data_IF_698797722940
#
_entry.id   IF_698797722940
#
_cell.length_a   1.000
_cell.length_b   1.000
_cell.length_c   1.000
_cell.angle_alpha   90.00
_cell.angle_beta   90.00
_cell.angle_gamma   90.00
#
_symmetry.space_group_name_H-M   'P 1'
#
loop_
_entity.id
_entity.type
_entity.pdbx_description
1 polymer ?
#
# COMPACT_ATOMS: atom_id res chain seq x y z
N UNK A 1 36.95 -9.21 -78.49
CA UNK A 1 37.17 -10.26 -77.06
C UNK A 1 37.59 -9.15 -76.20
N UNK A 2 36.61 -8.36 -75.69
CA UNK A 2 36.02 -8.25 -75.40
C UNK A 2 37.06 -7.46 -73.47
N UNK A 3 37.04 -5.88 -73.64
CA UNK A 3 36.25 -5.17 -73.14
C UNK A 3 35.29 -5.76 -71.66
N UNK A 4 35.55 -4.79 -70.35
CA UNK A 4 35.70 -2.63 -70.68
C UNK A 4 35.80 -2.07 -69.33
N UNK A 5 36.63 -1.56 -68.55
CA UNK A 5 36.20 -0.27 -68.49
C UNK A 5 35.45 0.06 -67.24
N UNK A 6 34.75 0.77 -66.14
CA UNK A 6 35.05 2.40 -66.21
C UNK A 6 35.33 2.68 -64.71
N UNK A 7 36.60 3.19 -64.14
CA UNK A 7 36.84 4.55 -63.94
C UNK A 7 36.06 5.20 -63.23
N UNK A 8 35.87 6.02 -61.88
CA UNK A 8 36.62 7.47 -61.98
C UNK A 8 37.11 8.04 -60.65
N UNK A 9 38.58 8.85 -60.52
CA UNK A 9 39.51 9.06 -59.80
C UNK A 9 39.21 10.64 -59.29
N UNK A 10 39.29 10.55 -57.45
CA UNK A 10 40.42 11.65 -57.20
C UNK A 10 40.22 13.57 -57.67
N UNK A 11 39.93 13.99 -56.51
CA UNK A 11 41.20 15.43 -56.60
C UNK A 11 41.46 15.93 -55.19
N UNK A 12 42.03 15.93 -54.39
CA UNK A 12 42.65 16.74 -53.73
C UNK A 12 43.26 18.45 -54.48
N UNK A 13 43.20 19.06 -53.94
CA UNK A 13 44.47 20.84 -53.68
C UNK A 13 43.28 21.74 -53.93
N UNK A 14 43.54 23.54 -52.88
CA UNK A 14 44.68 23.26 -52.17
C UNK A 14 45.08 24.64 -52.08
N UNK A 15 44.88 25.45 -50.94
CA UNK A 15 45.91 26.73 -50.60
C UNK A 15 45.55 28.18 -51.23
N UNK A 16 45.28 28.85 -50.16
CA UNK A 16 45.80 30.59 -49.75
C UNK A 16 45.62 31.42 -50.72
N UNK A 17 45.45 33.20 -50.42
CA UNK A 17 45.82 33.92 -50.87
C UNK A 17 45.21 34.86 -50.06
N UNK A 18 45.51 36.13 -49.49
CA UNK A 18 45.33 37.35 -48.71
C UNK A 18 45.03 38.50 -49.58
N UNK A 19 43.60 39.50 -49.02
CA UNK A 19 43.25 40.68 -49.28
C UNK A 19 42.98 41.53 -50.17
N UNK A 20 41.78 42.52 -49.73
CA UNK A 20 41.39 43.70 -50.57
C UNK A 20 41.29 44.27 -51.46
N UNK A 21 40.02 44.84 -52.18
CA UNK A 21 39.42 46.03 -52.57
C UNK A 21 38.25 46.31 -52.29
N UNK A 22 38.18 47.64 -52.33
CA UNK A 22 36.76 48.35 -51.63
C UNK A 22 35.33 48.01 -52.85
N UNK A 23 34.36 48.43 -53.26
CA UNK A 23 33.69 49.64 -52.25
C UNK A 23 32.28 49.59 -52.43
N UNK A 24 30.88 49.45 -51.44
CA UNK A 24 30.31 50.28 -51.49
C UNK A 24 28.63 50.18 -52.20
N UNK A 25 27.95 49.83 -51.43
CA UNK A 25 25.98 50.71 -51.26
C UNK A 25 25.19 49.40 -52.28
N UNK A 26 23.99 48.94 -51.25
CA UNK A 26 23.24 49.16 -50.86
C UNK A 26 22.58 48.76 -49.47
N UNK A 27 21.36 49.46 -48.95
CA UNK A 27 21.18 49.65 -47.72
C UNK A 27 19.81 48.03 -47.76
N UNK A 28 20.03 47.37 -46.20
CA UNK A 28 19.06 46.51 -45.90
C UNK A 28 19.14 46.25 -44.29
N UNK A 29 18.82 46.86 -43.49
CA UNK A 29 18.55 46.68 -42.00
C UNK A 29 18.45 45.10 -42.00
N UNK A 30 19.42 44.59 -40.36
CA UNK A 30 19.28 44.46 -39.07
C UNK A 30 20.41 43.45 -38.49
N UNK A 31 20.73 44.49 -37.62
CA UNK A 31 21.71 43.80 -36.78
C UNK A 31 20.63 42.56 -35.62
N UNK A 32 21.53 41.53 -35.26
CA UNK A 32 21.74 40.67 -34.34
C UNK A 32 23.12 39.80 -34.62
N UNK A 33 23.82 40.98 -33.10
CA UNK A 33 25.31 40.67 -33.20
C UNK A 33 25.23 39.84 -31.52
N UNK A 34 26.11 38.65 -32.09
CA UNK A 34 26.68 37.59 -30.69
C UNK A 34 26.51 38.09 -29.90
N UNK A 35 25.41 37.31 -28.65
CA UNK A 35 25.90 37.76 -27.34
C UNK A 35 26.02 36.09 -26.47
N UNK A 36 26.91 35.39 -27.13
CA UNK A 36 27.11 34.60 -25.81
C UNK A 36 27.24 34.44 -24.64
N UNK A 37 26.73 34.96 -23.44
CA UNK A 37 27.49 35.18 -22.51
C UNK A 37 26.97 34.40 -21.87
N UNK A 38 28.43 33.80 -21.39
CA UNK A 38 28.22 32.81 -20.39
C UNK A 38 27.48 33.23 -19.18
N UNK A 39 26.18 32.43 -19.17
CA UNK A 39 25.34 32.00 -18.13
C UNK A 39 25.75 30.61 -17.36
N UNK A 40 27.25 31.20 -16.51
CA UNK A 40 27.67 30.38 -15.41
C UNK A 40 26.30 29.90 -14.55
N UNK A 41 25.88 28.37 -14.29
CA UNK A 41 24.87 27.99 -13.64
C UNK A 41 24.76 28.12 -12.03
N UNK A 42 24.52 29.24 -11.83
CA UNK A 42 24.57 29.08 -10.25
C UNK A 42 22.02 29.08 -10.60
N UNK A 43 22.06 27.86 -11.08
CA UNK A 43 20.71 26.99 -10.39
C UNK A 43 21.22 26.59 -9.46
N UNK A 44 20.95 27.37 -8.53
CA UNK A 44 20.65 26.52 -7.13
C UNK A 44 19.37 26.09 -7.51
N UNK A 45 19.06 24.70 -7.35
CA UNK A 45 18.16 24.09 -7.70
C UNK A 45 17.25 23.76 -6.18
N UNK A 46 16.38 24.88 -6.23
CA UNK A 46 15.00 24.74 -5.54
C UNK A 46 14.33 23.58 -6.33
N UNK A 47 14.48 22.43 -5.76
CA UNK A 47 13.92 21.54 -6.22
C UNK A 47 12.11 21.93 -5.69
N UNK A 48 11.04 21.87 -6.30
CA UNK A 48 9.72 22.40 -5.65
C UNK A 48 9.80 21.36 -4.30
N UNK A 49 9.35 22.17 -2.99
CA UNK A 49 9.01 20.92 -1.90
C UNK A 49 8.09 20.28 -1.87
N UNK A 50 8.89 19.07 -1.19
CA UNK A 50 7.64 17.64 -1.84
C UNK A 50 6.38 17.96 -0.92
N UNK A 51 5.50 17.36 -2.07
CA UNK A 51 4.31 17.25 -0.98
C UNK A 51 3.49 16.08 -1.07
N UNK A 52 2.49 15.68 -0.11
CA UNK A 52 1.99 14.45 0.06
C UNK A 52 0.62 14.66 -1.14
N UNK A 53 0.74 13.12 -2.11
CA UNK A 53 0.37 13.28 -3.17
C UNK A 53 -1.28 13.08 -2.60
N UNK A 54 -2.62 13.81 -2.90
CA UNK A 54 -3.73 13.87 -2.70
C UNK A 54 -4.38 12.44 -2.95
N UNK A 55 -5.19 11.84 -2.32
CA UNK A 55 -5.95 10.72 -2.65
C UNK A 55 -6.72 10.20 -3.42
N UNK A 56 -6.50 10.90 -4.53
CA UNK A 56 -7.61 10.92 -5.83
C UNK A 56 -8.04 9.27 -6.18
N UNK A 57 -7.18 8.35 -6.31
CA UNK A 57 -7.82 6.66 -6.38
C UNK A 57 -8.83 6.82 -5.18
N UNK A 58 -8.99 7.02 -3.93
CA UNK A 58 -10.25 6.76 -3.04
C UNK A 58 -11.29 7.93 -3.41
N UNK A 59 -10.94 9.36 -3.46
CA UNK A 59 -12.00 9.87 -4.31
C UNK A 59 -12.99 9.40 -5.09
N UNK A 60 -12.57 8.59 -5.93
CA UNK A 60 -12.98 8.02 -7.10
C UNK A 60 -13.78 6.68 -6.42
N UNK A 61 -13.17 6.08 -5.57
CA UNK A 61 -13.97 5.01 -4.65
C UNK A 61 -14.90 5.27 -3.90
N UNK A 62 -14.73 6.67 -2.89
CA UNK A 62 -15.84 7.22 -2.23
C UNK A 62 -17.25 7.74 -3.02
N UNK A 63 -16.88 8.31 -4.35
CA UNK A 63 -17.73 9.29 -4.85
C UNK A 63 -18.93 8.47 -5.20
N UNK A 64 -18.34 6.67 -5.68
CA UNK A 64 -18.79 5.74 -6.68
C UNK A 64 -19.23 4.60 -5.40
N UNK A 65 -20.69 4.72 -4.60
CA UNK A 65 -21.08 3.79 -3.42
C UNK A 65 -21.23 2.77 -4.30
N UNK A 66 -20.99 1.56 -3.29
CA UNK A 66 -21.25 0.95 -4.21
C UNK A 66 -22.98 0.26 -4.27
N UNK A 67 -23.85 0.05 -5.17
CA UNK A 67 -24.71 -1.35 -5.19
C UNK A 67 -24.24 -2.51 -5.51
N UNK A 68 -23.94 -3.11 -4.21
CA UNK A 68 -23.29 -4.42 -4.52
C UNK A 68 -24.02 -5.02 -5.17
N UNK A 69 -25.58 -4.91 -5.48
CA UNK A 69 -26.83 -6.06 -6.10
C UNK A 69 -26.82 -6.00 -7.66
N UNK A 70 -25.96 -5.02 -8.07
CA UNK A 70 -26.14 -4.56 -9.72
C UNK A 70 -24.54 -4.73 -10.24
N UNK A 71 -24.24 -5.59 -10.73
CA UNK A 71 -22.64 -5.36 -11.44
C UNK A 71 -22.77 -4.75 -12.95
N UNK A 72 -23.37 -4.59 -12.90
CA UNK A 72 -23.87 -3.64 -14.61
C UNK A 72 -24.39 -2.24 -14.75
N UNK A 73 -23.62 -1.50 -15.31
CA UNK A 73 -24.06 -0.19 -15.19
C UNK A 73 -24.37 0.15 -13.28
N UNK A 74 -22.75 1.10 -13.43
CA UNK A 74 -22.65 1.73 -12.19
C UNK A 74 -23.61 3.40 -12.67
N UNK A 75 -24.06 3.43 -12.19
CA UNK A 75 -24.71 4.99 -12.50
C UNK A 75 -24.55 5.79 -11.25
N UNK A 76 -23.91 7.15 -10.94
CA UNK A 76 -24.04 7.30 -10.06
C UNK A 76 -25.78 7.74 -9.47
N UNK A 77 -25.41 7.51 -8.11
CA UNK A 77 -27.18 7.77 -7.73
C UNK A 77 -27.52 9.15 -7.95
N UNK A 78 -28.39 9.64 -8.17
CA UNK A 78 -28.92 11.04 -8.69
C UNK A 78 -29.70 11.37 -7.81
N UNK A 79 -29.31 13.04 -7.01
CA UNK A 79 -28.10 13.62 -7.82
C UNK A 79 -26.48 13.62 -7.53
N UNK A 80 -25.70 13.34 -8.27
CA UNK A 80 -23.98 13.47 -8.42
C UNK A 80 -23.72 14.22 -7.42
N UNK A 81 -22.94 13.95 -6.49
CA UNK A 81 -21.93 14.37 -5.52
C UNK A 81 -20.80 14.10 -5.63
N UNK A 82 -19.99 14.91 -6.28
CA UNK A 82 -18.58 15.02 -6.67
C UNK A 82 -17.90 15.96 -5.44
N UNK A 83 -16.67 15.85 -5.63
CA UNK A 83 -16.09 17.12 -4.91
C UNK A 83 -15.05 17.59 -5.79
N UNK A 84 -15.71 19.07 -5.46
CA UNK A 84 -14.34 19.88 -6.48
C UNK A 84 -13.27 20.20 -5.85
N UNK A 85 -12.51 20.93 -6.64
CA UNK A 85 -10.89 21.57 -6.42
C UNK A 85 -10.98 22.17 -4.87
N UNK A 86 -11.97 23.30 -4.85
CA UNK A 86 -11.15 24.25 -3.51
C UNK A 86 -11.54 23.07 -2.25
N UNK A 87 -12.24 22.10 -2.45
CA UNK A 87 -13.25 20.78 -1.21
C UNK A 87 -11.90 20.43 -1.17
N UNK A 88 -10.85 19.63 -2.11
CA UNK A 88 -9.64 19.21 -2.32
C UNK A 88 -8.70 20.05 -1.79
N UNK A 89 -8.97 20.74 -1.82
CA UNK A 89 -7.83 22.31 -1.29
C UNK A 89 -8.07 22.06 0.68
N UNK A 90 -9.00 22.70 0.49
CA UNK A 90 -9.18 22.70 2.06
C UNK A 90 -8.71 21.06 2.95
N UNK A 91 -9.31 20.03 2.22
CA UNK A 91 -8.50 18.98 3.10
C UNK A 91 -7.00 19.01 2.91
N UNK A 92 -6.94 18.98 1.79
CA UNK A 92 -4.95 19.31 1.64
C UNK A 92 -4.25 20.35 2.63
N UNK A 93 -4.73 21.58 2.71
CA UNK A 93 -4.94 22.45 3.38
C UNK A 93 -4.82 22.38 5.15
N UNK A 94 -6.03 21.75 5.74
CA UNK A 94 -6.07 20.72 7.06
C UNK A 94 -4.81 19.83 7.58
N UNK A 95 -4.75 18.85 6.06
CA UNK A 95 -3.63 18.35 6.38
C UNK A 95 -2.52 18.60 6.71
N UNK A 96 -1.92 19.26 5.92
CA UNK A 96 -1.06 20.18 5.92
C UNK A 96 -0.76 21.16 6.84
N UNK A 97 -1.81 21.53 7.49
CA UNK A 97 -1.81 22.12 8.72
C UNK A 97 -1.46 21.35 10.65
N UNK A 98 -2.18 20.13 9.91
CA UNK A 98 -1.91 19.46 11.43
C UNK A 98 -0.58 18.00 11.24
N UNK A 99 -0.52 17.65 10.11
CA UNK A 99 1.11 17.24 9.58
C UNK A 99 1.99 17.30 9.08
N UNK A 100 1.66 18.78 8.43
CA UNK A 100 3.24 19.30 7.25
C UNK A 100 3.40 18.29 6.19
N UNK A 101 4.72 18.58 6.03
CA UNK A 101 5.22 18.04 4.72
C UNK A 101 5.72 17.06 4.64
N UNK A 102 6.01 16.09 3.73
CA UNK A 102 6.96 14.94 3.82
C UNK A 102 8.43 15.74 3.82
N UNK A 103 8.58 17.18 3.73
CA UNK A 103 9.75 17.52 4.09
C UNK A 103 10.09 17.74 5.65
N UNK A 104 9.22 18.39 5.78
CA UNK A 104 8.85 18.67 7.49
C UNK A 104 7.72 18.61 8.18
N UNK A 105 7.60 17.14 8.56
CA UNK A 105 6.81 16.77 9.24
C UNK A 105 6.35 17.31 10.36
N UNK A 106 5.12 17.62 10.68
CA UNK A 106 4.30 18.23 12.62
C UNK A 106 3.21 16.34 13.12
N UNK A 107 3.73 16.82 14.28
CA UNK A 107 2.43 16.06 15.08
C UNK A 107 1.49 16.93 15.67
N UNK A 108 0.12 16.82 15.47
CA UNK A 108 -1.12 17.55 15.80
C UNK A 108 -1.20 17.91 17.14
N UNK A 109 -1.02 18.70 17.59
CA UNK A 109 -1.26 19.17 19.39
C UNK A 109 -2.97 18.61 19.67
N UNK A 110 -2.77 18.06 20.66
CA UNK A 110 -4.10 17.98 22.00
C UNK A 110 -4.58 16.32 21.61
N UNK A 111 -4.07 15.47 20.53
CA UNK A 111 -4.73 14.81 19.86
C UNK A 111 -3.86 13.25 20.43
N UNK A 112 -2.88 13.57 21.53
CA UNK A 112 -2.42 12.30 22.05
C UNK A 112 -1.28 11.69 21.33
N UNK A 113 -0.94 12.46 20.01
CA UNK A 113 0.16 11.30 18.96
C UNK A 113 1.57 11.76 19.61
N UNK A 114 1.83 12.75 20.38
CA UNK A 114 3.63 13.33 20.61
C UNK A 114 3.61 12.48 21.49
N UNK A 115 2.76 11.71 22.60
CA UNK A 115 2.98 10.84 23.50
C UNK A 115 3.67 9.61 22.92
N UNK A 116 2.87 9.04 21.77
CA UNK A 116 3.28 8.24 20.72
C UNK A 116 4.51 7.79 19.64
N UNK A 117 4.78 8.92 18.92
CA UNK A 117 5.40 9.00 18.09
C UNK A 117 6.76 10.59 18.70
N UNK A 118 7.69 10.02 18.37
CA UNK A 118 8.96 11.06 18.70
C UNK A 118 9.03 12.11 17.25
N UNK A 119 8.79 13.44 17.73
CA UNK A 119 9.23 14.74 16.65
C UNK A 119 10.74 14.41 16.06
N UNK A 120 11.76 14.17 16.72
CA UNK A 120 13.02 14.09 16.37
C UNK A 120 13.05 13.00 15.23
N UNK A 121 12.78 11.36 16.04
CA UNK A 121 12.27 10.25 15.14
C UNK A 121 11.87 10.45 13.99
N UNK A 122 10.84 11.53 13.77
CA UNK A 122 10.12 11.81 12.34
C UNK A 122 10.71 12.94 11.55
N UNK A 123 11.60 13.94 12.01
CA UNK A 123 12.35 14.59 11.59
C UNK A 123 13.58 13.88 10.64
N UNK A 124 14.32 12.52 11.15
CA UNK A 124 15.27 11.88 10.96
C UNK A 124 14.52 10.98 9.86
N UNK A 125 13.48 10.63 9.91
CA UNK A 125 13.24 9.59 9.01
C UNK A 125 12.44 10.74 7.70
N UNK A 126 12.38 12.14 7.58
CA UNK A 126 11.48 12.85 6.72
C UNK A 126 12.42 13.51 5.73
N UNK A 127 12.27 14.21 4.65
CA UNK A 127 12.98 15.23 4.03
C UNK A 127 13.88 14.12 2.91
N UNK A 128 14.70 15.07 2.00
CA UNK A 128 15.89 14.50 1.35
C UNK A 128 16.82 14.05 1.87
N UNK A 129 17.23 12.52 0.98
CA UNK A 129 18.33 12.16 1.78
C UNK A 129 19.84 13.40 1.92
N UNK A 130 19.87 12.77 3.56
CA UNK A 130 21.32 13.78 3.80
C UNK A 130 21.87 13.94 4.49
N UNK A 131 22.59 14.58 5.05
CA UNK A 131 23.17 14.52 6.66
C UNK A 131 23.38 16.08 7.27
N UNK A 132 22.51 16.26 8.09
CA UNK A 132 22.98 17.30 8.80
C UNK A 132 24.09 17.86 9.59
N UNK A 133 24.21 18.90 10.18
CA UNK A 133 25.52 19.53 10.44
C UNK A 133 26.52 18.41 11.39
N UNK A 134 25.65 17.59 12.46
CA UNK A 134 25.86 16.96 13.31
C UNK A 134 26.36 15.61 12.67
N UNK A 135 26.18 15.41 11.00
CA UNK A 135 26.28 14.34 10.17
C UNK A 135 25.51 12.99 10.84
N UNK A 136 24.56 13.49 10.91
CA UNK A 136 23.56 12.44 11.25
C UNK A 136 22.37 12.59 9.82
N UNK A 137 22.21 11.08 9.66
CA UNK A 137 21.58 10.59 8.21
C UNK A 137 19.73 11.66 8.59
N UNK A 138 19.55 12.09 7.51
CA UNK A 138 17.94 12.43 7.56
C UNK A 138 17.10 12.04 6.05
N UNK A 139 16.07 12.07 5.86
CA UNK A 139 15.58 10.77 4.78
C UNK A 139 15.57 9.99 4.76
N UNK A 140 15.40 9.40 5.87
CA UNK A 140 15.85 7.42 5.99
C UNK A 140 14.51 6.98 5.16
N UNK A 141 13.33 7.35 5.36
CA UNK A 141 12.43 6.77 4.74
C UNK A 141 12.39 6.78 2.93
N UNK A 142 13.07 7.92 2.45
CA UNK A 142 13.53 8.30 0.92
C UNK A 142 14.68 7.64 0.50
N UNK A 143 15.57 7.40 1.71
CA UNK A 143 16.71 6.01 1.46
C UNK A 143 16.06 4.55 1.01
N UNK A 144 14.90 4.59 2.03
CA UNK A 144 14.81 2.95 2.26
C UNK A 144 13.42 2.33 1.80
N UNK A 145 12.80 3.31 1.61
CA UNK A 145 10.96 3.02 1.38
C UNK A 145 10.58 3.27 0.10
N UNK A 146 11.11 4.90 0.16
CA UNK A 146 9.80 5.74 -1.00
C UNK A 146 9.92 4.88 -2.41
N UNK A 147 11.11 4.16 -3.02
CA UNK A 147 11.00 3.88 -4.29
C UNK A 147 10.13 2.96 -4.24
N UNK A 148 9.30 2.35 -3.07
CA UNK A 148 7.99 1.20 -3.31
C UNK A 148 7.49 1.53 -2.41
N UNK A 149 7.45 1.82 -1.91
CA UNK A 149 5.91 2.42 -0.96
C UNK A 149 5.70 4.00 -1.15
N UNK A 150 6.22 4.82 -2.02
CA UNK A 150 5.79 6.39 -2.37
C UNK A 150 6.05 7.14 -1.68
N UNK A 151 6.25 8.77 -1.35
CA UNK A 151 6.75 9.33 -0.40
C UNK A 151 5.62 9.46 0.22
N UNK A 152 4.19 9.65 -0.15
CA UNK A 152 2.65 9.48 0.59
C UNK A 152 2.66 8.21 1.61
N UNK A 153 3.44 6.97 1.27
CA UNK A 153 3.31 6.01 1.84
C UNK A 153 2.08 5.23 0.85
N UNK A 154 1.49 5.38 -0.44
CA UNK A 154 0.60 4.45 -0.76
C UNK A 154 0.50 3.84 -2.04
N UNK A 155 1.70 2.71 -1.85
CA UNK A 155 2.13 1.75 -2.44
C UNK A 155 2.57 2.01 -3.59
N UNK A 156 2.99 3.22 -4.08
CA UNK A 156 2.59 3.75 -5.48
C UNK A 156 4.44 4.24 -5.92
N UNK A 157 5.29 3.81 -5.46
CA UNK A 157 6.84 3.87 -5.36
C UNK A 157 6.75 3.73 -7.29
N UNK A 158 7.96 4.28 -7.46
CA UNK A 158 8.32 4.14 -9.27
C UNK A 158 8.68 2.74 -9.63
N UNK A 159 8.86 1.97 -8.18
CA UNK A 159 8.95 0.27 -9.04
C UNK A 159 7.81 -0.35 -8.15
N UNK A 160 6.66 0.21 -7.91
CA UNK A 160 5.25 -0.57 -7.52
C UNK A 160 4.92 -1.28 -8.76
N UNK A 161 4.95 -0.52 -9.65
CA UNK A 161 4.45 -1.60 -10.97
C UNK A 161 4.71 -2.68 -11.27
N UNK A 162 6.50 -3.20 -11.09
CA UNK A 162 6.74 -3.86 -11.25
C UNK A 162 6.84 -5.48 -10.41
N UNK A 163 6.71 -4.76 -9.10
CA UNK A 163 6.51 -5.92 -8.09
C UNK A 163 5.15 -6.77 -8.07
N UNK A 164 5.36 -7.55 -7.37
CA UNK A 164 3.99 -8.68 -7.06
C UNK A 164 4.61 -9.51 -5.83
N UNK A 165 3.71 -9.15 -4.51
CA UNK A 165 2.82 -8.30 -4.80
C UNK A 165 2.94 -6.93 -4.60
N UNK A 166 1.98 -5.89 -4.57
CA UNK A 166 2.36 -4.30 -4.78
C UNK A 166 2.72 -4.05 -3.34
N UNK A 167 3.98 -3.17 -3.14
CA UNK A 167 3.76 -2.76 -1.87
C UNK A 167 3.01 -2.36 -1.16
N UNK A 168 3.05 -2.09 0.02
CA UNK A 168 2.08 -1.66 0.55
C UNK A 168 1.59 -0.70 0.87
N UNK A 169 -0.04 0.02 0.58
CA UNK A 169 -0.34 1.29 0.74
C UNK A 169 -0.94 0.97 2.15
N UNK A 170 0.11 2.40 3.04
CA UNK A 170 -0.35 2.64 4.70
C UNK A 170 -1.68 3.29 4.73
N UNK A 171 -1.79 4.00 3.96
CA UNK A 171 -2.79 4.96 4.00
C UNK A 171 -4.60 4.44 4.46
N UNK A 172 -4.60 2.71 4.11
CA UNK A 172 -5.78 2.33 4.86
C UNK A 172 -5.75 2.02 6.73
N UNK A 173 -4.48 2.62 7.26
CA UNK A 173 -3.97 1.57 8.22
C UNK A 173 -4.02 0.12 8.65
N UNK A 174 -4.07 -0.58 7.76
CA UNK A 174 -4.40 -1.78 7.41
C UNK A 174 -3.15 -2.91 7.55
N UNK A 175 -2.40 -3.63 8.07
CA UNK A 175 -1.69 -4.72 8.17
C UNK A 175 -1.70 -6.03 8.17
N UNK A 176 -1.03 -6.85 7.67
CA UNK A 176 -1.27 -8.40 7.55
C UNK A 176 -0.51 -8.96 8.24
N UNK A 177 0.60 -8.29 8.88
CA UNK A 177 1.66 -9.30 9.75
C UNK A 177 2.09 -8.37 11.08
N UNK A 178 0.91 -9.03 12.23
CA UNK A 178 0.77 -8.57 13.76
C UNK A 178 0.38 -9.19 14.42
N UNK A 179 0.91 -9.07 15.74
CA UNK A 179 0.43 -9.61 16.60
C UNK A 179 -0.58 -9.58 17.69
N UNK A 180 -0.96 -8.34 17.41
CA UNK A 180 -1.79 -7.52 17.91
C UNK A 180 -3.41 -7.80 18.19
N UNK A 181 -3.94 -8.52 16.95
CA UNK A 181 -5.10 -9.17 16.58
C UNK A 181 -5.48 -10.23 17.66
N UNK A 182 -6.95 -10.33 18.33
CA UNK A 182 -7.10 -11.48 19.14
C UNK A 182 -8.75 -11.31 19.03
N UNK A 183 -9.52 -12.71 19.39
CA UNK A 183 -10.68 -12.77 19.13
C UNK A 183 -11.92 -12.28 18.29
N UNK A 184 -11.17 -12.75 17.03
CA UNK A 184 -11.71 -12.08 15.79
C UNK A 184 -11.57 -10.87 15.63
N UNK A 185 -10.84 -9.80 16.71
CA UNK A 185 -11.27 -8.17 15.85
C UNK A 185 -9.74 -7.91 15.65
N UNK A 186 -9.50 -7.05 14.45
CA UNK A 186 -8.30 -6.65 14.07
C UNK A 186 -7.71 -5.35 14.89
N UNK A 187 -6.57 -5.61 15.25
CA UNK A 187 -5.91 -4.25 15.91
C UNK A 187 -4.62 -3.84 14.97
N UNK A 188 -4.85 -2.43 15.66
CA UNK A 188 -3.58 -1.73 14.90
C UNK A 188 -2.14 -2.30 15.15
N UNK A 189 -1.39 -2.56 13.94
CA UNK A 189 0.10 -3.19 14.16
C UNK A 189 1.21 -2.50 15.73
N UNK A 190 0.90 -3.19 16.83
CA UNK A 190 2.59 -2.93 17.47
C UNK A 190 3.71 -2.30 17.14
N UNK A 191 4.64 -1.14 17.69
CA UNK A 191 5.66 -0.84 17.35
C UNK A 191 6.88 -2.00 16.95
N UNK A 192 6.62 -3.36 17.60
CA UNK A 192 7.26 -4.51 17.92
C UNK A 192 7.15 -5.26 16.66
N UNK A 193 5.60 -5.06 15.68
CA UNK A 193 5.17 -5.89 14.79
C UNK A 193 5.90 -5.40 13.94
N UNK A 194 6.10 -3.94 13.64
CA UNK A 194 7.05 -3.17 12.85
C UNK A 194 7.80 -3.14 12.32
N UNK A 195 8.39 -3.29 13.95
CA UNK A 195 9.87 -3.44 13.86
C UNK A 195 10.39 -5.26 13.51
N UNK A 196 9.61 -6.32 13.93
CA UNK A 196 9.82 -7.43 13.54
C UNK A 196 9.86 -7.41 11.87
N UNK A 197 9.05 -6.90 11.43
CA UNK A 197 8.57 -6.83 9.72
C UNK A 197 10.15 -6.18 8.87
N UNK A 198 10.07 -5.59 9.99
CA UNK A 198 11.28 -4.75 9.34
C UNK A 198 12.77 -5.57 8.98
N UNK A 199 13.24 -6.08 10.26
CA UNK A 199 14.52 -7.01 10.77
C UNK A 199 14.02 -8.10 9.65
N UNK A 200 12.88 -8.76 9.67
CA UNK A 200 12.94 -9.95 9.25
C UNK A 200 12.46 -9.84 7.39
N UNK A 201 12.41 -8.79 6.72
CA UNK A 201 11.61 -8.94 6.05
C UNK A 201 10.11 -9.42 5.25
N UNK A 202 9.86 -9.46 3.96
CA UNK A 202 8.74 -10.62 4.13
C UNK A 202 8.77 -11.60 2.85
N UNK A 203 9.11 -12.56 3.10
CA UNK A 203 9.68 -13.69 2.52
C UNK A 203 8.79 -13.76 1.33
N UNK A 204 9.32 -13.94 0.01
CA UNK A 204 8.62 -14.80 -1.04
C UNK A 204 8.06 -13.49 -1.77
N UNK A 205 8.32 -11.82 -1.32
CA UNK A 205 8.42 -10.22 -1.51
C UNK A 205 9.51 -9.91 -2.20
N UNK A 206 9.28 -8.39 -2.75
CA UNK A 206 10.73 -7.34 -2.83
C UNK A 206 10.59 -7.31 -1.33
N UNK A 207 10.18 -6.87 -0.35
CA UNK A 207 10.61 -6.01 1.33
C UNK A 207 11.89 -6.69 1.59
N UNK A 208 12.62 -6.29 1.68
CA UNK A 208 13.89 -6.99 2.25
C UNK A 208 14.24 -6.71 3.48
N UNK A 209 15.34 -7.76 4.03
CA UNK A 209 15.40 -7.51 5.83
C UNK A 209 16.28 -6.24 6.24
N UNK A 210 15.58 -5.42 6.89
CA UNK A 210 16.73 -4.36 7.41
C UNK A 210 17.55 -4.46 8.85
N UNK A 211 18.04 -5.70 8.90
CA UNK A 211 18.80 -6.34 10.08
C UNK A 211 19.98 -4.85 10.20
N UNK A 212 20.49 -4.42 9.30
CA UNK A 212 21.66 -3.33 8.85
C UNK A 212 21.50 -2.22 9.76
N UNK A 213 20.31 -1.99 9.95
CA UNK A 213 19.42 -0.41 10.37
C UNK A 213 19.30 -1.25 12.07
N UNK A 214 19.39 -1.61 12.21
CA UNK A 214 18.40 -2.38 13.83
C UNK A 214 19.24 -1.40 15.12
N UNK A 215 20.10 -0.94 14.88
CA UNK A 215 20.73 -0.53 16.26
C UNK A 215 20.78 0.99 15.92
N UNK A 216 20.71 1.80 15.07
CA UNK A 216 20.66 3.23 15.12
C UNK A 216 18.80 3.77 14.57
N UNK A 217 18.56 3.18 13.34
CA UNK A 217 17.68 3.72 12.55
C UNK A 217 16.70 3.38 12.48
N UNK A 218 16.21 1.85 12.78
CA UNK A 218 15.05 1.17 12.10
C UNK A 218 13.59 2.28 13.10
N UNK A 219 13.63 3.04 14.06
CA UNK A 219 12.65 3.27 14.77
C UNK A 219 12.11 5.01 14.48
N UNK A 220 13.11 5.50 13.98
CA UNK A 220 12.76 6.42 12.88
C UNK A 220 12.07 5.94 11.58
N UNK A 221 12.06 4.94 11.45
CA UNK A 221 11.46 4.01 9.39
C UNK A 221 10.14 4.12 10.62
N UNK A 222 9.80 2.95 11.66
CA UNK A 222 8.64 2.49 12.18
C UNK A 222 7.72 3.24 12.86
N UNK A 223 8.35 4.47 13.44
CA UNK A 223 7.48 6.06 13.35
C UNK A 223 7.16 6.29 12.74
N UNK A 224 7.82 6.78 11.28
CA UNK A 224 7.26 7.38 10.02
C UNK A 224 6.43 6.91 9.51
N UNK A 225 6.13 5.25 9.39
CA UNK A 225 5.48 4.14 9.01
C UNK A 225 3.99 4.75 9.35
N UNK A 226 4.31 4.69 10.80
CA UNK A 226 2.71 4.90 11.91
C UNK A 226 2.49 6.40 11.19
N UNK A 227 3.43 7.56 11.31
CA UNK A 227 2.74 8.49 10.98
C UNK A 227 2.20 8.46 9.36
N UNK A 228 2.78 8.08 8.74
CA UNK A 228 2.04 8.28 7.11
C UNK A 228 0.42 7.12 7.18
N UNK A 229 0.60 6.22 7.65
CA UNK A 229 -0.75 5.30 8.20
C UNK A 229 -1.68 6.31 8.73
N UNK A 230 -1.66 7.16 10.38
CA UNK A 230 -2.52 7.78 10.67
C UNK A 230 -2.83 9.05 9.59
N UNK A 231 -1.80 9.88 9.41
CA UNK A 231 -2.24 10.67 8.16
C UNK A 231 -2.93 10.11 6.98
N UNK A 232 -2.87 8.85 6.28
CA UNK A 232 -4.27 8.43 5.26
C UNK A 232 -4.98 8.25 5.98
N UNK A 233 -5.32 7.77 7.01
CA UNK A 233 -6.51 7.48 7.47
C UNK A 233 -7.18 8.83 8.01
N UNK A 234 -6.66 9.97 8.25
CA UNK A 234 -7.15 11.20 8.78
C UNK A 234 -7.77 11.83 7.17
N UNK A 235 -6.76 11.38 6.24
CA UNK A 235 -7.15 11.71 4.97
C UNK A 235 -8.10 11.68 4.60
N UNK A 236 -8.47 10.03 4.51
CA UNK A 236 -9.34 9.28 3.98
C UNK A 236 -10.71 9.79 4.98
N UNK A 237 -10.82 10.40 5.91
CA UNK A 237 -11.72 10.59 7.11
C UNK A 237 -12.60 11.75 6.51
N UNK A 238 -11.45 12.54 6.59
CA UNK A 238 -11.95 13.59 5.91
C UNK A 238 -12.56 13.70 4.51
N UNK A 239 -12.32 13.11 3.53
CA UNK A 239 -13.09 12.89 2.40
C UNK A 239 -14.55 12.45 2.22
N UNK A 240 -14.21 11.38 3.38
CA UNK A 240 -15.86 10.90 3.49
C UNK A 240 -16.57 11.95 4.30
N UNK A 241 -16.32 12.55 5.34
CA UNK A 241 -16.78 13.46 5.79
C UNK A 241 -17.48 14.97 5.05
N UNK A 242 -16.23 15.32 4.01
CA UNK A 242 -16.65 16.34 3.00
C UNK A 242 -17.72 15.24 1.75
N UNK A 243 -17.35 14.56 1.62
CA UNK A 243 -18.70 13.80 1.11
C UNK A 243 -19.95 13.57 1.30
N UNK A 244 -19.81 13.57 2.69
CA UNK A 244 -21.46 13.52 3.67
C UNK A 244 -22.37 14.53 3.82
N UNK A 245 -20.92 15.87 3.61
CA UNK A 245 -21.90 17.02 3.90
C UNK A 245 -22.41 17.65 2.28
N UNK A 246 -21.50 17.17 1.54
CA UNK A 246 -22.04 17.95 -0.17
C UNK A 246 -23.02 17.32 -0.54
N UNK A 247 -23.52 18.38 -1.32
CA UNK A 247 -25.02 18.01 -2.05
C UNK A 247 -24.51 18.52 -3.82
N UNK A 248 -25.76 18.08 -4.59
CA UNK A 248 -25.16 18.28 -6.43
C UNK A 248 -25.36 20.03 -6.04
N UNK A 249 -25.85 20.96 -5.43
CA UNK A 249 -26.38 22.25 -5.58
C UNK A 249 -24.86 22.71 -4.88
N UNK A 250 -25.12 22.38 -3.58
CA UNK A 250 -24.10 22.94 -2.47
C UNK A 250 -22.57 21.88 -1.98
N UNK A 251 -21.42 22.82 -2.34
CA UNK A 251 -20.12 22.46 -1.75
C UNK A 251 -19.23 22.66 -0.39
N UNK A 252 -20.05 22.50 0.43
CA UNK A 252 -19.29 23.40 1.73
C UNK A 252 -17.68 22.80 2.11
N UNK A 253 -17.22 24.03 2.76
CA UNK A 253 -15.81 23.37 3.21
C UNK A 253 -15.82 22.82 4.54
N UNK A 254 -15.12 21.78 5.12
CA UNK A 254 -15.01 21.37 6.04
C UNK A 254 -14.57 22.48 7.01
N UNK A 255 -13.56 23.73 6.50
CA UNK A 255 -12.81 24.61 7.70
C UNK A 255 -13.49 26.04 6.67
N UNK A 256 -13.61 26.62 7.11
CA UNK A 256 -13.38 28.11 6.81
C UNK A 256 -12.08 29.21 7.03
N UNK A 257 -11.63 29.35 6.25
CA UNK A 257 -10.29 29.70 6.48
C UNK A 257 -10.35 31.53 6.73
N UNK A 258 -11.17 32.15 6.34
CA UNK A 258 -11.53 33.73 5.96
C UNK A 258 -12.95 33.91 7.00
N UNK A 259 -12.32 35.21 6.95
CA UNK A 259 -13.30 36.09 7.92
C UNK A 259 -14.65 35.86 8.82
N UNK A 260 -14.05 35.02 9.99
CA UNK A 260 -14.48 35.21 11.17
C UNK A 260 -16.17 34.89 11.97
N UNK A 261 -16.77 34.06 11.18
CA UNK A 261 -17.72 33.20 12.23
C UNK A 261 -17.96 31.93 11.77
N UNK A 262 -17.44 31.24 13.12
CA UNK A 262 -17.50 29.86 13.03
C UNK A 262 -16.41 28.94 13.55
N UNK A 263 -14.94 29.51 13.53
CA UNK A 263 -13.49 29.06 13.48
C UNK A 263 -12.79 27.76 14.47
N UNK A 264 -13.42 28.37 15.33
CA UNK A 264 -13.37 27.46 16.63
C UNK A 264 -14.11 25.99 16.80
N UNK A 265 -15.04 25.65 16.18
CA UNK A 265 -15.58 24.32 15.96
C UNK A 265 -15.16 23.08 15.27
N UNK A 266 -15.25 24.38 13.86
CA UNK A 266 -14.59 23.59 12.56
C UNK A 266 -13.12 22.57 12.94
N UNK A 267 -12.30 23.31 14.07
CA UNK A 267 -10.57 22.90 14.25
C UNK A 267 -10.80 21.85 15.09
N UNK A 268 -12.36 22.04 16.01
CA UNK A 268 -12.70 21.07 17.13
C UNK A 268 -13.48 19.65 16.70
N UNK A 269 -13.76 19.96 15.16
CA UNK A 269 -14.60 18.55 14.85
C UNK A 269 -13.19 17.98 14.29
N UNK A 270 -12.17 18.84 13.13
CA UNK A 270 -10.91 18.16 12.92
C UNK A 270 -10.44 17.49 13.82
N UNK A 271 -10.33 18.32 15.27
CA UNK A 271 -9.47 17.37 16.32
C UNK A 271 -9.80 15.95 16.75
N UNK A 272 -11.06 16.09 16.78
CA UNK A 272 -12.16 14.93 17.08
C UNK A 272 -11.73 13.29 16.24
N UNK A 273 -12.28 14.23 14.68
CA UNK A 273 -11.42 13.23 13.75
C UNK A 273 -9.79 12.77 14.08
N UNK A 274 -9.13 13.23 14.21
CA UNK A 274 -7.27 13.37 14.23
C UNK A 274 -7.64 12.84 15.20
N UNK A 275 -8.40 12.75 16.19
CA UNK A 275 -8.03 11.72 18.11
C UNK A 275 -9.14 10.72 17.87
N UNK A 276 -10.12 10.11 16.60
CA UNK A 276 -10.86 9.10 16.77
C UNK A 276 -9.75 7.77 15.92
N UNK A 277 -8.75 8.69 14.65
CA UNK A 277 -7.98 7.86 14.10
C UNK A 277 -6.78 7.39 15.04
N UNK A 278 -6.44 8.10 15.97
CA UNK A 278 -5.00 8.43 16.42
C UNK A 278 -5.45 7.30 17.90
N UNK A 279 -6.34 7.24 18.52
CA UNK A 279 -7.03 6.60 19.46
C UNK A 279 -6.76 5.05 19.14
N UNK A 280 -6.72 4.68 18.49
CA UNK A 280 -7.02 3.35 17.72
C UNK A 280 -5.43 2.88 17.82
N UNK A 281 -4.91 3.66 17.25
CA UNK A 281 -3.22 2.98 17.36
C UNK A 281 -2.16 3.30 18.72
N UNK A 282 -2.75 4.47 19.46
CA UNK A 282 -2.21 4.33 21.11
C UNK A 282 -2.68 3.72 21.80
N UNK A 283 -3.79 3.23 21.53
CA UNK A 283 -4.62 1.68 22.50
C UNK A 283 -4.85 2.73 24.12
N UNK A 284 -5.93 2.02 24.85
CA UNK A 284 -5.98 3.05 26.38
C UNK A 284 -5.42 3.47 26.56
N UNK A 285 -3.57 2.51 27.12
CA UNK A 285 -2.92 2.93 27.70
C UNK A 285 -1.97 3.72 27.07
N UNK A 286 -2.21 4.50 25.75
CA UNK A 286 -1.62 5.24 25.72
C UNK A 286 -0.06 4.86 24.60
N UNK A 287 0.55 3.50 25.21
CA UNK A 287 2.03 3.01 24.65
C UNK A 287 1.89 2.46 23.55
N UNK A 288 0.49 2.52 22.60
CA UNK A 288 0.36 1.47 21.54
C UNK A 288 -0.42 0.04 21.58
N UNK A 289 -0.65 -0.74 21.02
CA UNK A 289 -1.72 -1.70 21.10
C UNK A 289 -0.63 -3.51 21.30
N UNK A 290 -0.43 -3.59 22.33
CA UNK A 290 0.29 -4.57 22.76
C UNK A 290 -0.07 -5.94 22.07
N UNK A 291 1.26 -6.92 22.04
CA UNK A 291 0.94 -8.39 21.45
C UNK A 291 0.38 -8.89 21.64
N UNK A 292 -0.75 -9.38 21.41
CA UNK A 292 -1.05 -11.02 22.07
C UNK A 292 -0.16 -11.63 22.68
N UNK A 293 -0.46 -12.64 23.60
CA UNK A 293 0.41 -13.52 24.43
C UNK A 293 -0.36 -14.95 23.75
N UNK A 294 0.54 -15.72 23.72
CA UNK A 294 -0.42 -17.14 22.89
C UNK A 294 0.47 -18.08 23.73
N UNK A 295 -0.23 -18.75 24.24
CA UNK A 295 0.29 -19.99 25.17
C UNK A 295 1.16 -20.72 24.26
N UNK A 296 2.46 -21.27 25.33
CA UNK A 296 3.27 -22.11 24.47
C UNK A 296 2.44 -23.43 24.15
N UNK A 297 3.21 -23.41 22.88
CA UNK A 297 3.00 -24.76 22.24
C UNK A 297 3.23 -26.21 23.51
N UNK A 298 2.26 -26.98 23.07
CA UNK A 298 2.29 -28.69 23.84
C UNK A 298 3.39 -29.40 23.50
N UNK A 299 4.12 -30.03 24.85
CA UNK A 299 5.31 -30.38 24.28
C UNK A 299 5.26 -31.57 23.23
N UNK A 300 4.05 -32.21 22.58
CA UNK A 300 3.63 -33.29 21.77
C UNK A 300 3.06 -32.41 20.59
N UNK A 301 2.70 -30.87 20.24
CA UNK A 301 2.09 -30.74 19.30
C UNK A 301 2.72 -30.84 17.75
N UNK A 302 3.43 -31.37 17.55
CA UNK A 302 3.62 -31.42 16.44
C UNK A 302 4.07 -33.46 15.94
N UNK A 303 3.18 -34.01 16.95
CA UNK A 303 3.04 -35.34 17.00
C UNK A 303 2.77 -35.99 15.65
N UNK A 304 2.93 -37.32 15.24
CA UNK A 304 1.85 -37.99 14.18
C UNK A 304 0.65 -37.61 13.98
N UNK A 305 0.08 -37.89 15.56
CA UNK A 305 -1.62 -37.75 15.52
C UNK A 305 -1.99 -36.55 15.66
N UNK A 306 -1.48 -35.83 16.16
CA UNK A 306 -1.41 -33.93 15.92
C UNK A 306 -1.46 -33.47 14.57
N UNK A 307 -0.18 -34.31 13.29
CA UNK A 307 -0.61 -33.67 12.28
C UNK A 307 -1.93 -34.68 11.47
N UNK A 308 -2.02 -35.61 12.13
CA UNK A 308 -3.39 -35.88 11.45
C UNK A 308 -4.37 -35.21 11.48
N UNK A 309 -4.78 -35.09 12.73
CA UNK A 309 -6.06 -34.04 13.53
C UNK A 309 -5.37 -32.79 12.47
N UNK A 310 -4.66 -32.24 12.41
CA UNK A 310 -4.49 -30.57 11.26
C UNK A 310 -4.78 -30.96 9.69
N UNK A 311 -4.64 -32.35 9.19
CA UNK A 311 -4.80 -32.83 7.95
C UNK A 311 -6.26 -32.91 7.40
N UNK A 312 -7.31 -33.65 9.01
CA UNK A 312 -8.40 -33.56 8.93
C UNK A 312 -9.17 -32.32 8.22
N UNK A 313 -8.96 -30.76 9.72
CA UNK A 313 -9.12 -30.24 9.93
C UNK A 313 -8.83 -29.42 8.49
N UNK A 314 -8.22 -29.55 7.64
CA UNK A 314 -7.26 -28.57 6.34
C UNK A 314 -8.58 -28.77 5.38
N UNK A 315 -9.20 -29.93 5.54
CA UNK A 315 -9.82 -30.93 4.12
C UNK A 315 -10.87 -30.70 4.45
N UNK A 316 -11.70 -30.80 5.75
CA UNK A 316 -13.15 -30.77 6.41
C UNK A 316 -13.32 -30.06 7.40
N UNK A 317 -14.42 -29.99 7.81
CA UNK A 317 -14.80 -29.50 9.05
C UNK A 317 -14.75 -28.19 9.16
N UNK A 318 -14.47 -27.63 10.42
CA UNK A 318 -14.34 -25.87 10.81
C UNK A 318 -13.68 -25.10 9.87
N UNK A 319 -12.25 -25.82 9.22
CA UNK A 319 -11.51 -24.94 8.99
C UNK A 319 -11.43 -24.78 7.05
N UNK A 320 -11.60 -25.65 6.73
CA UNK A 320 -12.11 -25.91 5.54
C UNK A 320 -10.79 -25.37 4.59
N UNK A 321 -9.85 -24.55 5.16
CA UNK A 321 -8.64 -24.55 4.36
C UNK A 321 -8.56 -24.38 3.00
N UNK A 322 -8.88 -26.38 2.54
CA UNK A 322 -8.08 -26.29 1.11
C UNK A 322 -9.23 -25.53 0.09
N UNK A 323 -10.51 -25.02 0.50
CA UNK A 323 -11.34 -24.03 -0.41
C UNK A 323 -9.98 -22.84 -1.42
N UNK A 324 -9.34 -22.37 -0.41
CA UNK A 324 -8.19 -20.70 -1.09
C UNK A 324 -6.95 -21.79 -1.16
N UNK A 325 -6.00 -22.79 -0.21
CA UNK A 325 -5.28 -23.09 -0.28
C UNK A 325 -4.99 -23.92 -0.88
N UNK A 326 -5.96 -24.65 -2.00
CA UNK A 326 -6.38 -25.93 -2.77
C UNK A 326 -6.11 -27.27 -2.18
N UNK A 327 -6.73 -28.54 -2.93
CA UNK A 327 -5.74 -29.72 -2.52
C UNK A 327 -4.75 -30.01 -2.32
N UNK A 328 -3.84 -29.22 -3.00
CA UNK A 328 -2.25 -29.95 -2.95
C UNK A 328 -1.80 -28.51 -1.88
N UNK A 329 -2.17 -27.75 -1.36
CA UNK A 329 -1.55 -27.22 -0.51
C UNK A 329 -0.77 -25.57 -1.24
N UNK A 330 -0.89 -25.76 -2.73
CA UNK A 330 0.03 -25.15 -3.11
C UNK A 330 -0.55 -23.59 -3.33
N UNK A 331 -1.47 -23.21 -2.98
CA UNK A 331 -2.30 -21.78 -3.54
C UNK A 331 -3.20 -21.72 -4.45
N UNK A 332 -3.67 -23.07 -5.13
CA UNK A 332 -4.33 -23.30 -6.68
C UNK A 332 -6.35 -23.86 -6.24
N UNK A 333 -6.46 -23.02 -5.14
CA UNK A 333 -8.15 -23.31 -4.92
C UNK A 333 -8.77 -22.25 -5.17
N UNK A 334 -9.46 -21.33 -4.96
CA UNK A 334 -10.03 -20.02 -5.23
C UNK A 334 -8.92 -19.22 -5.49
N UNK A 335 -9.13 -18.47 -7.00
CA UNK A 335 -8.63 -17.71 -7.43
C UNK A 335 -8.66 -16.24 -7.74
N UNK A 336 -10.37 -16.07 -7.53
CA UNK A 336 -11.13 -14.59 -7.89
C UNK A 336 -11.19 -13.75 -6.68
N UNK A 337 -10.37 -13.98 -5.40
CA UNK A 337 -10.58 -13.05 -4.24
C UNK A 337 -9.74 -12.00 -4.74
N UNK A 338 -9.47 -10.79 -3.62
CA UNK A 338 -8.78 -9.76 -4.12
C UNK A 338 -8.81 -9.37 -2.38
N UNK A 339 -7.70 -8.75 -2.22
CA UNK A 339 -7.62 -7.84 -1.16
C UNK A 339 -8.40 -6.26 -0.83
N UNK A 340 -8.04 -6.02 0.57
CA UNK A 340 -9.03 -5.07 0.59
C UNK A 340 -8.54 -3.67 -0.46
N UNK A 341 -7.23 -3.30 -0.46
CA UNK A 341 -7.03 -2.25 -1.81
C UNK A 341 -7.47 -2.44 -2.65
N UNK A 342 -7.38 -3.72 -3.24
CA UNK A 342 -7.80 -4.24 -4.59
C UNK A 342 -8.86 -4.06 -5.06
N UNK A 343 -9.98 -4.22 -3.86
CA UNK A 343 -11.29 -4.24 -4.14
C UNK A 343 -12.10 -2.69 -4.20
N UNK A 344 -11.13 -2.02 -3.28
CA UNK A 344 -11.36 -0.46 -3.63
C UNK A 344 -10.79 0.03 -4.86
N UNK A 345 -10.48 -0.44 -5.42
CA UNK A 345 -9.26 -0.18 -7.05
C UNK A 345 -10.68 -0.51 -8.06
N UNK A 346 -11.55 -1.80 -7.60
CA UNK A 346 -13.00 -2.22 -8.15
C UNK A 346 -14.18 -1.38 -7.71
N UNK A 347 -13.53 -0.23 -7.14
CA UNK A 347 -15.18 -0.19 -6.55
C UNK A 347 -15.79 -0.87 -5.68
N UNK A 348 -15.29 -1.57 -5.32
CA UNK A 348 -15.94 -2.74 -4.31
C UNK A 348 -15.99 -2.00 -2.70
N UNK A 349 -16.65 -2.45 -1.82
CA UNK A 349 -16.40 -2.13 -0.49
C UNK A 349 -15.27 -3.33 0.19
N UNK A 350 -14.42 -2.77 1.04
CA UNK A 350 -13.74 -3.63 1.39
C UNK A 350 -14.38 -3.97 2.96
N UNK A 351 -15.67 -3.29 3.01
CA UNK A 351 -15.97 -3.78 4.23
C UNK A 351 -17.71 -4.45 4.60
N UNK A 352 -17.90 -4.33 3.09
CA UNK A 352 -19.07 -5.28 2.73
C UNK A 352 -18.29 -6.74 3.08
N UNK A 353 -19.13 -7.84 3.63
CA UNK A 353 -18.93 -8.89 4.25
C UNK A 353 -18.87 -10.05 2.82
N UNK A 354 -19.25 -9.25 1.73
CA UNK A 354 -19.78 -10.25 0.60
C UNK A 354 -18.45 -10.50 -0.18
N UNK A 355 -17.46 -8.61 -0.28
CA UNK A 355 -16.97 -8.51 -0.91
C UNK A 355 -15.38 -9.23 -0.73
N UNK A 356 -15.05 -10.03 0.70
CA UNK A 356 -13.88 -10.72 1.23
C UNK A 356 -14.20 -11.92 1.24
N UNK A 357 -15.27 -12.56 1.37
CA UNK A 357 -15.90 -13.40 1.40
C UNK A 357 -16.68 -13.80 -0.34
N UNK A 358 -14.95 -14.60 -1.34
CA UNK A 358 -15.45 -14.72 -2.73
C UNK A 358 -16.93 -15.00 -3.13
N UNK A 359 -17.39 -13.69 -4.14
CA UNK A 359 -18.65 -13.66 -4.39
C UNK A 359 -19.19 -14.81 -4.68
N UNK A 360 -20.57 -15.43 -4.24
CA UNK A 360 -20.84 -16.61 -3.93
C UNK A 360 -21.13 -17.39 -5.67
N UNK A 361 -21.36 -18.09 -5.37
CA UNK A 361 -21.12 -19.00 -6.56
C UNK A 361 -22.07 -19.17 -7.62
N UNK A 362 -22.87 -18.28 -7.39
CA UNK A 362 -24.39 -18.34 -8.13
C UNK A 362 -24.40 -16.47 -8.92
N UNK A 363 -23.32 -15.56 -8.92
CA UNK A 363 -23.11 -14.78 -9.28
C UNK A 363 -22.60 -15.03 -10.94
N UNK A 364 -23.26 -14.96 -11.96
CA UNK A 364 -22.84 -15.46 -13.08
C UNK A 364 -21.70 -15.16 -13.69
N UNK A 365 -20.52 -15.87 -14.12
CA UNK A 365 -19.26 -15.15 -14.11
C UNK A 365 -19.26 -13.89 -15.03
N UNK A 366 -19.04 -13.42 -14.21
CA UNK A 366 -18.50 -11.66 -14.35
C UNK A 366 -17.59 -11.23 -15.33
N UNK A 367 -17.46 -11.17 -16.17
CA UNK A 367 -16.31 -11.25 -17.32
C UNK A 367 -15.28 -10.36 -16.59
N UNK A 368 -13.75 -10.83 -17.06
CA UNK A 368 -12.74 -9.72 -16.50
C UNK A 368 -12.87 -8.47 -17.27
N UNK A 369 -12.92 -7.66 -18.02
CA UNK A 369 -13.87 -6.84 -18.48
C UNK A 369 -14.48 -5.78 -17.40
N UNK A 370 -15.72 -6.68 -16.96
CA UNK A 370 -16.76 -5.98 -16.77
C UNK A 370 -15.95 -5.73 -14.87
N UNK A 371 -15.33 -6.85 -14.75
CA UNK A 371 -14.50 -6.36 -13.30
C UNK A 371 -13.63 -5.37 -13.21
N UNK A 372 -12.98 -4.92 -14.21
CA UNK A 372 -12.24 -3.67 -14.46
C UNK A 372 -12.49 -2.81 -14.99
N UNK A 373 -14.11 -2.76 -15.14
CA UNK A 373 -14.44 -1.61 -16.23
C UNK A 373 -14.33 -0.15 -14.82
N UNK A 374 -14.30 -0.69 -14.01
CA UNK A 374 -14.34 0.91 -13.21
C UNK A 374 -12.87 1.42 -13.19
N UNK A 375 -12.14 0.15 -13.16
CA UNK A 375 -10.89 0.63 -13.02
C UNK A 375 -10.09 1.37 -14.39
N UNK A 376 -10.61 1.09 -15.47
CA UNK A 376 -10.05 1.78 -16.70
C UNK A 376 -11.00 2.97 -16.81
N UNK A 377 -12.04 2.97 -16.34
CA UNK A 377 -12.68 4.05 -16.53
C UNK A 377 -12.53 5.70 -15.74
N UNK A 378 -11.86 4.98 -14.54
CA UNK A 378 -11.74 6.17 -13.44
C UNK A 378 -10.11 6.08 -12.76
N UNK A 379 -9.45 4.85 -13.06
CA UNK A 379 -8.43 4.59 -12.61
C UNK A 379 -7.20 5.04 -13.24
N UNK A 380 -7.57 4.23 -14.23
CA UNK A 380 -6.08 3.89 -14.95
C UNK A 380 -5.48 5.36 -15.98
N UNK A 381 -6.51 6.38 -15.69
CA UNK A 381 -5.87 7.37 -16.26
C UNK A 381 -5.45 8.51 -15.35
N UNK A 382 -5.50 7.85 -14.37
CA UNK A 382 -4.97 9.00 -12.80
C UNK A 382 -3.58 7.64 -12.31
N UNK A 383 -3.04 6.68 -13.20
CA UNK A 383 -1.86 6.31 -12.76
C UNK A 383 -1.91 5.05 -11.59
N UNK A 384 -3.10 5.25 -11.35
CA UNK A 384 -3.65 3.79 -10.40
C UNK A 384 -2.95 2.68 -11.02
N UNK A 385 -2.49 1.49 -10.02
CA UNK A 385 -1.71 0.27 -9.97
C UNK A 385 -3.12 -0.91 -10.47
N UNK A 386 -2.52 -1.41 -11.75
CA UNK A 386 -4.15 -2.41 -12.02
C UNK A 386 -4.44 -3.78 -10.72
N UNK A 387 -5.59 -3.65 -11.07
CA UNK A 387 -6.12 -4.68 -10.14
C UNK A 387 -5.62 -5.93 -10.24
N UNK A 388 -4.93 -6.68 -9.10
CA UNK A 388 -4.26 -7.58 -9.32
C UNK A 388 -5.11 -8.75 -7.79
N UNK A 389 -5.65 -10.22 -8.46
CA UNK A 389 -6.24 -10.91 -7.45
C UNK A 389 -5.21 -11.52 -6.27
N UNK A 390 -5.31 -11.69 -5.00
CA UNK A 390 -4.83 -12.03 -4.31
C UNK A 390 -4.37 -13.97 -4.75
N UNK A 391 -3.13 -14.37 -4.67
CA UNK A 391 -3.10 -16.26 -4.29
C UNK A 391 -2.92 -16.02 -3.05
N UNK A 392 -3.11 -17.40 -2.51
CA UNK A 392 -3.13 -18.17 -1.27
C UNK A 392 -1.13 -18.43 -1.47
N UNK A 393 -0.85 -18.51 0.14
CA UNK A 393 0.74 -19.28 -0.43
C UNK A 393 0.64 -20.46 -0.67
N UNK A 394 1.90 -20.69 -1.71
CA UNK A 394 2.36 -21.85 -1.98
C UNK A 394 2.46 -22.56 -0.45
N UNK A 395 2.12 -23.20 0.67
CA UNK A 395 2.54 -23.85 1.56
C UNK A 395 3.33 -24.76 1.64
N UNK A 396 3.67 -25.61 0.88
CA UNK A 396 4.76 -26.47 0.33
C UNK A 396 6.45 -25.73 0.60
N UNK A 397 6.27 -24.62 0.23
CA UNK A 397 7.65 -23.96 -0.26
C UNK A 397 7.99 -24.01 1.30
N UNK A 398 7.53 -23.52 2.64
CA UNK A 398 8.15 -23.46 4.01
C UNK A 398 8.46 -21.65 4.19
N UNK A 399 8.15 -21.31 3.49
CA UNK A 399 8.34 -20.00 3.34
C UNK A 399 7.10 -18.95 3.25
N UNK A 400 6.90 -18.94 5.06
CA UNK A 400 5.61 -17.93 5.24
C UNK A 400 5.84 -16.78 5.47
N UNK A 401 5.17 -15.82 4.88
CA UNK A 401 5.13 -13.95 4.60
C UNK A 401 5.32 -13.68 6.10
N UNK A 402 4.07 -14.26 7.01
CA UNK A 402 4.05 -13.43 8.50
C UNK A 402 4.54 -13.92 9.80
N UNK A 403 5.91 -14.89 9.31
CA UNK A 403 6.69 -15.83 10.49
C UNK A 403 6.83 -17.31 10.07
N UNK A 404 7.79 -17.94 10.24
CA UNK A 404 7.64 -19.67 10.43
C UNK A 404 7.51 -20.20 11.99
N UNK A 405 7.71 -19.27 13.04
CA UNK A 405 7.25 -19.78 14.23
C UNK A 405 6.14 -20.79 14.06
N UNK A 406 6.07 -21.87 14.92
CA UNK A 406 4.46 -22.28 15.20
C UNK A 406 3.60 -20.78 15.57
N UNK A 407 4.04 -20.48 16.55
CA UNK A 407 3.46 -19.07 17.28
C UNK A 407 2.62 -18.25 16.24
N UNK A 408 3.20 -18.24 15.07
CA UNK A 408 3.23 -16.97 13.86
C UNK A 408 2.42 -17.50 13.05
N UNK A 409 1.93 -18.96 12.89
CA UNK A 409 1.01 -19.63 12.15
C UNK A 409 -0.34 -19.98 13.03
N UNK A 410 0.42 -20.09 13.76
CA UNK A 410 -1.24 -20.01 15.00
C UNK A 410 -1.72 -18.94 14.82
N UNK A 411 -1.19 -17.79 14.90
CA UNK A 411 -1.49 -16.39 15.26
C UNK A 411 -2.58 -16.30 14.11
N UNK A 412 -2.12 -16.77 12.96
CA UNK A 412 -2.59 -16.52 11.07
C UNK A 412 -3.82 -16.98 11.50
N UNK A 413 -3.64 -18.76 11.78
CA UNK A 413 -5.24 -19.45 11.70
C UNK A 413 -5.95 -18.76 12.83
N UNK A 414 -5.55 -17.81 13.39
CA UNK A 414 -7.05 -17.52 14.79
C UNK A 414 -7.45 -16.14 14.95
N UNK A 415 -6.70 -15.47 14.14
CA UNK A 415 -6.90 -14.07 13.44
C UNK A 415 -7.42 -14.01 12.57
N UNK A 416 -6.72 -14.72 11.34
CA UNK A 416 -6.71 -14.30 9.99
C UNK A 416 -5.48 -13.70 9.72
N UNK A 417 -5.63 -12.25 8.41
CA UNK A 417 -4.71 -11.82 7.56
C UNK A 417 -5.89 -10.41 7.47
N UNK A 418 -5.12 -9.62 8.07
CA UNK A 418 -6.18 -8.32 8.27
C UNK A 418 -5.74 -7.38 6.78
N UNK A 419 -7.01 -7.40 5.77
CA UNK A 419 -7.30 -6.66 5.10
C UNK A 419 -7.14 -7.90 3.51
N UNK A 420 -7.10 -9.34 4.12
CA UNK A 420 -6.96 -10.15 2.85
C UNK A 420 -8.36 -11.15 3.21
N UNK A 421 -8.96 -11.77 2.42
CA UNK A 421 -9.62 -12.92 2.22
C UNK A 421 -9.56 -14.04 3.33
N UNK A 422 -8.23 -14.34 3.94
CA UNK A 422 -8.11 -15.01 4.82
C UNK A 422 -8.67 -14.85 6.36
N UNK A 423 -9.89 -15.30 6.76
CA UNK A 423 -10.63 -15.01 8.17
C UNK A 423 -9.78 -15.80 9.04
N UNK A 424 -9.60 -15.12 10.43
CA UNK A 424 -9.37 -15.84 11.61
C UNK A 424 -10.52 -17.05 11.89
N UNK A 425 -10.28 -17.64 12.67
CA UNK A 425 -10.94 -19.02 12.67
C UNK A 425 -10.97 -19.32 14.29
N UNK A 426 -12.07 -18.67 14.73
CA UNK A 426 -12.30 -18.58 16.31
C UNK A 426 -12.64 -19.90 16.64
N UNK A 427 -13.27 -20.77 15.82
CA UNK A 427 -14.23 -21.95 16.30
C UNK A 427 -13.25 -23.10 16.88
N UNK A 428 -12.06 -23.20 16.62
CA UNK A 428 -10.96 -24.26 16.58
C UNK A 428 -10.90 -24.17 17.84
N UNK A 429 -10.71 -25.31 18.85
CA UNK A 429 -9.93 -25.82 20.18
C UNK A 429 -8.58 -25.22 20.10
N UNK A 430 -7.88 -25.05 21.03
CA UNK A 430 -6.17 -24.96 20.64
C UNK A 430 -5.53 -26.41 20.86
N UNK A 431 -6.05 -27.26 20.74
CA UNK A 431 -5.35 -28.65 20.52
C UNK A 431 -5.75 -28.78 19.24
N UNK A 432 -6.90 -28.52 18.48
CA UNK A 432 -6.87 -28.64 17.25
C UNK A 432 -6.45 -27.57 16.03
N UNK A 433 -6.27 -26.43 16.80
CA UNK A 433 -5.01 -24.93 16.29
C UNK A 433 -3.86 -25.68 15.93
N UNK A 434 -3.46 -26.16 16.98
CA UNK A 434 -1.65 -26.78 17.23
C UNK A 434 -2.28 -28.07 16.08
N UNK A 435 -2.73 -29.04 16.42
CA UNK A 435 -2.99 -29.98 14.80
C UNK A 435 -2.75 -29.02 13.43
N UNK A 436 -3.59 -28.74 13.13
CA UNK A 436 -3.24 -27.57 11.96
C UNK A 436 -1.71 -27.02 11.72
N UNK A 437 -1.31 -26.49 12.41
CA UNK A 437 -0.25 -25.58 12.05
C UNK A 437 1.04 -26.85 12.05
N UNK A 438 0.89 -27.67 13.08
CA UNK A 438 1.34 -29.25 12.88
C UNK A 438 1.23 -29.55 11.49
N UNK A 439 0.77 -29.74 11.05
CA UNK A 439 0.35 -30.11 9.59
C UNK A 439 0.63 -29.29 8.50
N UNK A 440 0.45 -27.78 8.56
CA UNK A 440 0.92 -26.87 8.02
C UNK A 440 2.67 -26.74 8.18
N UNK A 441 3.17 -26.96 9.53
CA UNK A 441 4.61 -27.11 8.80
C UNK A 441 5.24 -28.52 8.53
N UNK A 442 4.15 -29.73 8.17
CA UNK A 442 5.08 -30.54 8.00
C UNK A 442 4.58 -31.13 6.24
N UNK A 443 3.57 -30.19 5.63
CA UNK A 443 3.72 -29.72 4.17
C UNK A 443 4.84 -29.96 3.31
N UNK A 444 5.84 -29.12 3.80
CA UNK A 444 7.13 -29.12 2.52
C UNK A 444 8.07 -30.08 2.86
N UNK A 445 7.85 -31.50 3.33
CA UNK A 445 8.35 -32.82 3.51
C UNK A 445 7.75 -33.38 3.12
N UNK A 446 6.34 -33.11 2.52
CA UNK A 446 5.81 -34.60 2.10
C UNK A 446 6.52 -34.50 0.67
N UNK A 447 6.34 -35.96 0.18
CA UNK A 447 6.30 -36.35 -1.17
C UNK A 447 5.74 -35.79 -2.39
N UNK A 448 5.17 -35.05 -3.06
CA UNK A 448 4.60 -34.17 -4.28
C UNK A 448 4.19 -35.45 -4.96
N UNK A 449 5.05 -36.26 -5.08
CA UNK A 449 4.77 -37.02 -6.35
C UNK A 449 3.66 -38.62 -5.64
N UNK A 450 3.82 -38.08 -3.98
CA UNK A 450 3.01 -39.55 -3.18
C UNK A 450 2.31 -38.60 -2.25
N UNK A 451 1.07 -37.71 -2.90
CA UNK A 451 0.10 -37.17 -1.60
C UNK A 451 -0.51 -38.80 -0.77
N UNK A 452 -0.68 -38.70 0.52
CA UNK A 452 -1.42 -39.40 1.31
C UNK A 452 -2.75 -39.36 1.42
N UNK A 453 -3.74 -40.18 -0.22
CA UNK A 453 -4.80 -40.17 -0.55
C UNK A 453 -5.32 -39.03 -0.20
N UNK A 454 -5.56 -38.36 -1.70
CA UNK A 454 -7.02 -37.51 -2.00
C UNK A 454 -8.32 -38.07 -0.82
N UNK A 455 -8.74 -36.90 0.50
CA UNK A 455 -10.18 -37.21 0.90
C UNK A 455 -11.03 -37.71 -0.01
N UNK A 456 -11.64 -39.13 -0.02
CA UNK A 456 -12.57 -39.21 -0.59
C UNK A 456 -13.94 -38.48 -0.45
N UNK A 457 -14.63 -37.84 -1.55
CA UNK A 457 -15.72 -36.96 -1.81
C UNK A 457 -16.91 -38.21 -1.76
N UNK A 458 -17.34 -38.92 -1.22
CA UNK A 458 -18.39 -39.47 -1.36
C UNK A 458 -19.16 -38.84 -0.94
N UNK A 459 -20.08 -38.55 -2.41
CA UNK A 459 -21.53 -37.63 -2.07
C UNK A 459 -22.76 -38.69 -1.21
N UNK A 460 -22.49 -37.95 -0.07
CA UNK A 460 -23.73 -38.64 1.01
C UNK A 460 -25.07 -38.41 -0.13
N UNK A 461 -25.02 -40.09 -0.58
CA UNK A 461 -26.48 -39.79 -1.33
C UNK A 461 -27.69 -40.33 0.01
N UNK A 462 -28.41 -39.21 0.14
CA UNK A 462 -29.86 -39.46 0.26
C UNK A 462 -30.78 -38.30 -0.02
#
# INVERSE_FOLDING_TARGET
MHAESTAITERMIGYREMKQFHNNRHQGVRIASIAVLVCSVLLTACSDPAYFQFNESYVQAAQWKPDVAKPQMRKLENPVVLLIESQKENISTILEGAFGTPDNPRIPGGVGLGDFLSMSKLQQAAGPVERDEAHIPRGLYRQHCAHCHGVTGDGQGPTASFLNPYPRDYRLGQFKFKMTDAGGTFKKPSKEDLKTTLLQGIPGTAMPSFRVLAGTDINQMIDYVIYLAIRGEVERSLINATLEITTSDEHPLLVEFDNGVKKADDLAFVKEMISNVVIQWVGPDKTGNAQRTIAAAPDNWNSPASVKIGRTLFFQGKANCFSCHGQTAIGDGQKNLYDNWTLELLGLDPSASDASAGAEADVEDISLESQLYFYNEHLAGIGALKPRAISPRNLRLGNFRGGRRPIDIYQRITSGIQGTPMPGNTKLTEAETWGLVAYVLSLPYEASSRPQSAPTFQRDRN
#
